data_IF_058248271260
#
_entry.id   IF_058248271260
#
_cell.length_a   1.000
_cell.length_b   1.000
_cell.length_c   1.000
_cell.angle_alpha   90.00
_cell.angle_beta   90.00
_cell.angle_gamma   90.00
#
_symmetry.space_group_name_H-M   'P 1'
#
loop_
_entity.id
_entity.type
_entity.pdbx_description
1 polymer ?
#
# COMPACT_ATOMS: atom_id res chain seq x y z
N UNK A 1 38.32 -7.28 16.40
CA UNK A 1 38.46 -8.51 15.52
C UNK A 1 39.34 -8.12 14.42
N UNK A 2 39.96 -9.29 13.75
CA UNK A 2 41.46 -9.00 13.17
C UNK A 2 41.40 -8.75 11.86
N UNK A 3 42.02 -8.25 11.21
CA UNK A 3 42.08 -7.91 9.53
C UNK A 3 41.86 -9.59 9.07
N UNK A 4 42.53 -10.82 9.13
CA UNK A 4 42.31 -11.46 8.78
C UNK A 4 40.49 -12.71 8.58
N UNK A 5 39.84 -12.08 9.97
CA UNK A 5 38.72 -12.49 10.40
C UNK A 5 37.36 -11.61 9.10
N UNK A 6 38.38 -10.49 8.64
CA UNK A 6 37.44 -9.62 7.99
C UNK A 6 37.61 -9.91 6.33
N UNK A 7 38.48 -10.48 6.29
CA UNK A 7 38.82 -10.62 4.98
C UNK A 7 38.16 -11.88 4.79
N UNK A 8 38.54 -12.53 5.48
CA UNK A 8 37.48 -14.16 5.62
C UNK A 8 35.81 -14.13 5.20
N UNK A 9 35.57 -12.89 6.09
CA UNK A 9 33.82 -12.06 5.75
C UNK A 9 33.85 -11.43 4.73
N UNK A 10 34.57 -11.06 3.47
CA UNK A 10 34.55 -10.12 2.86
C UNK A 10 34.47 -11.18 1.11
N UNK A 11 35.26 -12.91 1.80
CA UNK A 11 35.04 -14.04 0.80
C UNK A 11 33.40 -14.73 0.50
N UNK A 12 32.62 -14.10 1.28
CA UNK A 12 31.27 -15.02 1.51
C UNK A 12 31.24 -14.46 0.49
N UNK A 13 30.19 -14.88 -0.33
CA UNK A 13 29.36 -14.63 -2.02
C UNK A 13 27.91 -14.38 -1.23
N UNK A 14 27.56 -13.08 -1.36
CA UNK A 14 26.19 -12.99 -1.00
C UNK A 14 25.54 -13.19 -2.35
N UNK A 15 23.95 -13.59 -2.08
CA UNK A 15 23.31 -13.44 -2.90
C UNK A 15 22.66 -12.06 -3.84
N UNK A 16 22.87 -12.25 -4.60
CA UNK A 16 22.67 -10.90 -5.83
C UNK A 16 20.88 -10.30 -5.01
N UNK A 17 20.96 -8.90 -5.18
CA UNK A 17 20.01 -8.09 -4.63
C UNK A 17 18.84 -8.62 -5.41
N UNK A 18 18.35 -9.25 -6.05
CA UNK A 18 16.90 -9.89 -6.78
C UNK A 18 16.45 -10.76 -6.13
N UNK A 19 17.72 -11.42 -5.78
CA UNK A 19 17.09 -12.69 -4.55
C UNK A 19 16.94 -12.36 -3.49
N UNK A 20 17.52 -11.76 -2.74
CA UNK A 20 17.10 -11.00 -1.59
C UNK A 20 15.64 -10.19 -1.43
N UNK A 21 14.87 -9.76 -2.82
CA UNK A 21 14.27 -8.94 -2.54
C UNK A 21 13.16 -9.98 -3.10
N UNK A 22 13.18 -10.95 -4.20
CA UNK A 22 11.80 -11.96 -3.70
C UNK A 22 11.79 -12.43 -2.87
N UNK A 23 12.83 -12.70 -1.58
CA UNK A 23 12.77 -13.61 -0.41
C UNK A 23 11.70 -12.24 0.49
N UNK A 24 12.16 -11.05 -0.14
CA UNK A 24 11.76 -9.64 0.63
C UNK A 24 10.26 -9.74 0.38
N UNK A 25 9.82 -9.98 -0.90
CA UNK A 25 8.62 -10.21 -1.43
C UNK A 25 7.75 -11.31 -0.39
N UNK A 26 7.87 -12.48 -0.60
CA UNK A 26 7.74 -13.44 -0.17
C UNK A 26 7.70 -13.72 1.64
N UNK A 27 8.17 -13.44 2.22
CA UNK A 27 8.41 -13.07 3.52
C UNK A 27 7.14 -12.61 4.03
N UNK A 28 6.37 -10.95 3.44
CA UNK A 28 5.53 -10.43 3.51
C UNK A 28 4.49 -10.80 3.08
N UNK A 29 4.42 -11.28 1.72
CA UNK A 29 3.23 -12.17 1.28
C UNK A 29 2.83 -13.62 1.89
N UNK A 30 3.69 -13.96 2.92
CA UNK A 30 3.38 -15.19 3.76
C UNK A 30 2.60 -14.53 5.46
N UNK A 31 3.39 -13.12 5.73
CA UNK A 31 2.99 -12.65 6.70
C UNK A 31 1.71 -11.86 6.31
N UNK A 32 1.11 -11.17 5.07
CA UNK A 32 0.10 -10.29 5.24
C UNK A 32 -0.96 -11.79 4.74
N UNK A 33 -0.87 -13.23 4.28
CA UNK A 33 -1.38 -13.70 4.44
C UNK A 33 -2.01 -14.34 6.05
N UNK A 34 -0.85 -14.76 6.66
CA UNK A 34 -0.91 -14.87 7.86
C UNK A 34 -2.55 -14.06 8.92
N UNK A 35 -2.17 -12.85 8.82
CA UNK A 35 -2.70 -11.62 9.21
C UNK A 35 -4.41 -11.62 8.63
N UNK A 36 -4.59 -12.24 7.49
CA UNK A 36 -5.63 -12.33 6.95
C UNK A 36 -6.56 -13.44 7.45
N UNK A 37 -5.93 -14.20 7.63
CA UNK A 37 -6.39 -15.69 8.18
C UNK A 37 -6.87 -15.50 9.78
N UNK A 38 -5.86 -14.89 10.57
CA UNK A 38 -6.33 -14.96 12.11
C UNK A 38 -7.57 -13.88 11.68
N UNK A 39 -7.76 -12.53 10.97
CA UNK A 39 -9.19 -12.12 10.59
C UNK A 39 -10.25 -12.50 10.24
N UNK A 40 -9.97 -13.90 9.49
CA UNK A 40 -11.04 -14.40 9.17
C UNK A 40 -11.66 -15.17 9.89
N UNK A 41 -12.97 -15.40 10.19
CA UNK A 41 -13.76 -16.67 10.85
C UNK A 41 -13.96 -18.06 10.93
N UNK A 42 -13.30 -18.35 9.72
CA UNK A 42 -12.93 -19.42 9.00
C UNK A 42 -11.12 -19.16 9.11
N UNK A 43 -10.95 -20.23 10.10
CA UNK A 43 -9.65 -21.52 10.33
C UNK A 43 -9.67 -22.02 9.48
N UNK A 44 -8.56 -21.62 8.04
CA UNK A 44 -8.37 -22.95 7.68
C UNK A 44 -7.58 -23.46 8.39
N UNK A 45 -7.68 -25.19 8.85
CA UNK A 45 -6.81 -26.03 8.68
C UNK A 45 -5.48 -26.31 9.06
N UNK A 46 -4.74 -25.38 9.58
CA UNK A 46 -3.45 -24.98 9.17
C UNK A 46 -2.52 -26.24 10.15
N UNK A 47 -1.87 -27.23 9.98
CA UNK A 47 -1.28 -28.00 9.91
C UNK A 47 -0.05 -28.15 10.72
N UNK A 48 0.42 -26.33 10.35
CA UNK A 48 1.58 -25.68 11.18
C UNK A 48 0.94 -24.95 12.07
N UNK A 49 1.92 -25.22 13.48
CA UNK A 49 1.53 -24.29 14.32
C UNK A 49 2.71 -22.33 13.91
N UNK A 50 1.57 -21.71 13.88
CA UNK A 50 1.89 -20.19 13.71
C UNK A 50 2.42 -19.39 14.78
N UNK A 51 1.82 -20.02 16.29
CA UNK A 51 1.37 -19.03 17.57
C UNK A 51 3.27 -18.77 17.69
N UNK A 52 4.09 -19.71 17.30
CA UNK A 52 5.52 -19.36 17.70
C UNK A 52 6.39 -18.87 17.04
N UNK A 53 6.02 -18.13 15.76
CA UNK A 53 6.28 -17.30 14.89
C UNK A 53 6.02 -16.27 15.03
N UNK A 54 7.24 -14.86 15.39
CA UNK A 54 7.36 -13.79 15.55
C UNK A 54 8.11 -12.75 14.54
N UNK A 55 7.26 -11.99 13.61
CA UNK A 55 7.75 -11.62 12.33
C UNK A 55 8.74 -10.39 12.97
N UNK A 56 9.56 -10.15 12.26
CA UNK A 56 10.73 -9.29 12.65
C UNK A 56 10.20 -8.10 12.23
N UNK A 57 9.54 -7.13 12.08
CA UNK A 57 9.11 -6.12 11.35
C UNK A 57 9.82 -4.64 11.62
N UNK A 58 10.49 -4.61 12.15
CA UNK A 58 10.95 -3.40 12.76
C UNK A 58 12.58 -3.57 11.93
N UNK A 59 13.18 -4.74 11.53
CA UNK A 59 14.29 -3.94 10.73
C UNK A 59 13.88 -4.37 9.34
N UNK A 60 12.88 -4.52 8.57
CA UNK A 60 12.30 -4.50 7.82
C UNK A 60 11.78 -3.05 7.20
N UNK A 61 11.28 -1.89 8.31
CA UNK A 61 11.03 -0.43 7.96
C UNK A 61 12.58 -0.22 8.24
N UNK A 62 13.53 -0.33 8.52
CA UNK A 62 14.86 0.28 8.96
C UNK A 62 15.57 0.10 7.24
N UNK A 63 14.96 -0.54 6.32
CA UNK A 63 15.23 -0.71 5.03
C UNK A 63 14.62 -0.95 4.11
N UNK A 64 13.43 -0.20 4.58
CA UNK A 64 12.03 0.43 3.61
C UNK A 64 12.35 0.96 2.21
N UNK A 65 11.43 0.51 1.20
CA UNK A 65 12.11 1.31 -0.09
C UNK A 65 10.95 2.05 -0.23
N UNK A 66 11.27 3.69 0.31
CA UNK A 66 10.60 4.62 0.30
C UNK A 66 10.30 4.78 -1.45
N UNK A 67 9.03 5.34 -1.41
CA UNK A 67 8.29 5.63 -2.79
C UNK A 67 9.05 6.73 -3.95
N UNK A 68 10.01 7.31 -3.40
CA UNK A 68 10.57 8.45 -4.06
C UNK A 68 11.72 7.62 -5.17
N UNK A 69 12.12 6.51 -4.26
CA UNK A 69 13.05 5.05 -5.29
C UNK A 69 12.57 4.50 -5.70
N UNK A 70 10.96 4.27 -5.62
CA UNK A 70 10.21 3.39 -6.70
C UNK A 70 9.71 4.24 -7.20
N UNK A 71 9.60 5.38 -7.95
CA UNK A 71 9.21 6.32 -8.64
C UNK A 71 10.97 6.88 -9.50
N UNK A 72 12.00 6.19 -8.95
CA UNK A 72 12.87 6.47 -9.89
C UNK A 72 13.40 5.57 -10.55
N UNK A 73 13.57 3.85 -9.85
CA UNK A 73 13.13 2.76 -10.74
C UNK A 73 12.16 2.72 -11.84
N UNK A 74 10.85 3.29 -11.88
CA UNK A 74 10.05 3.51 -13.24
C UNK A 74 10.59 4.13 -14.08
N UNK A 75 11.72 5.88 -13.39
CA UNK A 75 12.29 6.19 -14.64
C UNK A 75 13.41 5.74 -15.41
N UNK A 76 14.21 5.09 -14.50
CA UNK A 76 15.62 4.20 -14.95
C UNK A 76 14.99 3.24 -15.73
N UNK A 77 14.33 2.45 -15.42
CA UNK A 77 13.76 1.13 -16.37
C UNK A 77 12.71 1.20 -17.46
N UNK A 78 12.11 2.87 -17.73
CA UNK A 78 11.38 3.35 -18.34
C UNK A 78 12.67 3.60 -19.73
N UNK A 79 13.76 4.21 -18.95
CA UNK A 79 14.62 3.77 -20.51
C UNK A 79 15.55 2.82 -20.86
N UNK A 80 15.36 2.16 -20.17
CA UNK A 80 16.28 0.38 -20.72
C UNK A 80 15.05 -0.53 -21.45
N UNK A 81 13.85 -0.96 -20.61
CA UNK A 81 13.04 -1.33 -21.18
C UNK A 81 12.06 -0.92 -22.20
N UNK A 82 11.69 -1.99 -23.16
CA UNK A 82 10.93 -1.77 -24.25
C UNK A 82 9.63 -1.78 -24.43
N UNK A 83 8.77 -1.84 -23.11
CA UNK A 83 7.70 -2.27 -23.00
C UNK A 83 6.98 -1.64 -21.74
N UNK A 84 5.97 -1.45 -21.50
CA UNK A 84 5.18 -1.15 -20.21
C UNK A 84 4.88 -2.45 -19.51
N UNK A 85 4.65 -3.55 -19.89
CA UNK A 85 4.38 -4.83 -19.21
C UNK A 85 5.28 -5.23 -18.53
N UNK A 86 6.71 -4.73 -19.27
CA UNK A 86 8.11 -5.80 -18.60
C UNK A 86 8.13 -4.64 -17.23
N UNK A 87 7.96 -3.16 -17.33
CA UNK A 87 7.96 -2.05 -16.52
C UNK A 87 7.09 -2.62 -15.46
N UNK A 88 5.91 -2.57 -15.84
CA UNK A 88 4.77 -3.02 -14.85
C UNK A 88 5.56 -4.46 -13.69
N UNK A 89 5.85 -5.10 -14.23
CA UNK A 89 6.10 -6.77 -13.72
C UNK A 89 7.13 -6.52 -12.69
N UNK A 90 8.27 -5.43 -13.38
CA UNK A 90 9.50 -5.19 -12.17
C UNK A 90 9.29 -3.95 -11.04
N UNK A 91 8.23 -3.15 -11.33
CA UNK A 91 7.91 -2.49 -10.06
C UNK A 91 6.87 -3.33 -9.14
N UNK A 92 6.64 -4.10 -9.28
CA UNK A 92 5.30 -4.67 -8.57
C UNK A 92 6.20 -5.51 -8.20
N UNK A 93 7.04 -6.16 -8.17
CA UNK A 93 8.03 -6.77 -7.37
C UNK A 93 8.85 -5.89 -6.59
N UNK A 94 9.06 -4.85 -6.80
CA UNK A 94 9.99 -4.18 -5.82
C UNK A 94 8.45 -3.51 -4.82
N UNK A 95 7.29 -3.19 -5.32
CA UNK A 95 6.45 -2.52 -4.39
C UNK A 95 5.95 -3.64 -3.33
N UNK A 96 6.05 -4.71 -3.77
CA UNK A 96 5.84 -6.13 -2.90
C UNK A 96 6.70 -6.47 -1.62
N UNK A 97 8.01 -6.18 -2.58
CA UNK A 97 9.35 -6.44 -1.17
C UNK A 97 8.70 -4.72 -0.27
N UNK A 98 8.53 -4.07 -0.58
CA UNK A 98 8.29 -2.29 0.67
C UNK A 98 6.68 -2.43 1.56
N UNK A 99 6.48 -3.11 2.89
CA UNK A 99 5.97 -2.78 3.71
C UNK A 99 4.46 -2.14 3.61
N UNK A 100 4.98 -0.99 3.39
CA UNK A 100 3.93 0.72 3.62
C UNK A 100 3.62 0.88 2.46
N UNK A 101 4.26 0.52 1.03
CA UNK A 101 3.91 0.53 -0.38
C UNK A 101 2.80 -0.46 -1.11
N UNK A 102 2.74 -2.02 -0.43
CA UNK A 102 1.91 -2.61 -1.21
C UNK A 102 0.58 -2.01 -1.50
N UNK A 103 -0.17 -1.45 -0.34
CA UNK A 103 -1.62 -0.48 -0.83
C UNK A 103 -1.36 0.04 -2.26
N UNK A 104 -0.48 0.82 -2.52
CA UNK A 104 -0.65 1.97 -3.25
C UNK A 104 0.10 0.89 -4.89
N UNK A 105 0.24 -0.15 -4.87
CA UNK A 105 0.30 -1.26 -6.57
C UNK A 105 -0.52 -0.73 -6.70
N UNK A 106 -1.51 -0.66 -6.70
CA UNK A 106 -2.53 -0.51 -8.23
C UNK A 106 -2.62 0.53 -8.71
N UNK A 107 -2.18 1.55 -7.76
CA UNK A 107 -2.23 3.20 -7.94
C UNK A 107 -0.78 3.79 -8.59
N UNK A 108 0.15 3.20 -8.30
CA UNK A 108 1.49 3.06 -9.25
C UNK A 108 1.62 2.49 -10.97
N UNK A 109 1.12 1.38 -10.38
CA UNK A 109 0.34 0.56 -11.87
C UNK A 109 -0.17 1.10 -12.98
N UNK A 110 -1.32 2.25 -12.21
CA UNK A 110 -2.41 2.91 -13.20
C UNK A 110 -1.39 4.11 -13.61
N UNK A 111 -0.62 4.40 -12.61
CA UNK A 111 0.44 5.92 -13.47
C UNK A 111 1.15 4.84 -14.87
N UNK A 112 1.83 3.99 -14.23
CA UNK A 112 2.60 3.76 -15.75
C UNK A 112 1.62 3.28 -16.47
N UNK A 113 0.41 3.20 -16.84
CA UNK A 113 -0.17 2.46 -17.93
C UNK A 113 -0.75 4.26 -18.43
N UNK A 114 -1.32 4.72 -17.92
CA UNK A 114 -1.95 6.10 -18.06
C UNK A 114 -1.30 7.32 -18.03
N UNK A 115 0.00 7.18 -17.71
CA UNK A 115 1.22 8.34 -18.07
C UNK A 115 2.00 7.65 -19.42
N UNK A 116 2.08 9.31 -20.06
CA UNK A 116 3.02 8.63 -21.24
C UNK A 116 4.95 9.16 -20.54
N UNK A 117 4.97 8.21 -19.86
CA UNK A 117 6.61 8.16 -19.44
C UNK A 117 7.94 8.31 -20.09
N UNK A 118 7.71 8.38 -21.71
CA UNK A 118 8.76 9.22 -22.40
C UNK A 118 8.78 10.80 -22.26
N UNK A 119 7.88 11.33 -22.06
CA UNK A 119 7.61 12.93 -22.10
C UNK A 119 8.32 13.45 -20.81
N UNK A 120 8.59 12.20 -20.02
CA UNK A 120 9.72 12.85 -18.04
C UNK A 120 10.95 12.53 -18.59
N UNK A 121 11.29 13.86 -18.34
CA UNK A 121 12.86 13.99 -18.60
C UNK A 121 13.72 13.31 -17.85
N UNK A 122 13.07 13.82 -16.17
CA UNK A 122 13.96 13.71 -15.17
C UNK A 122 12.91 13.00 -13.71
N UNK A 123 14.01 12.30 -12.64
CA UNK A 123 13.09 11.57 -11.86
C UNK A 123 12.17 13.07 -11.33
N UNK A 124 12.65 14.07 -10.93
CA UNK A 124 11.53 15.01 -10.50
C UNK A 124 10.37 15.22 -11.22
N UNK A 125 10.46 15.33 -12.49
CA UNK A 125 9.06 15.85 -13.09
C UNK A 125 8.40 14.34 -13.22
N UNK A 126 8.79 12.75 -12.99
CA UNK A 126 8.15 11.62 -12.72
C UNK A 126 8.03 12.27 -11.30
N UNK A 127 8.11 12.41 -10.25
CA UNK A 127 7.69 12.47 -9.00
C UNK A 127 6.50 13.47 -8.79
N UNK A 128 6.70 14.58 -9.45
CA UNK A 128 5.38 15.80 -9.88
C UNK A 128 4.54 15.00 -10.39
N UNK A 129 4.49 14.18 -11.80
CA UNK A 129 3.26 13.79 -12.77
C UNK A 129 2.63 12.72 -11.41
N UNK A 130 3.58 11.88 -10.66
CA UNK A 130 3.40 11.13 -9.99
C UNK A 130 2.09 11.37 -8.95
N UNK A 131 2.31 12.25 -8.56
CA UNK A 131 1.61 13.65 -7.62
C UNK A 131 0.55 13.81 -7.93
N UNK A 132 0.47 14.02 -9.24
CA UNK A 132 -0.27 14.99 -9.50
C UNK A 132 -1.52 14.03 -10.24
N UNK A 133 -1.52 12.85 -10.54
CA UNK A 133 -1.75 11.99 -10.93
C UNK A 133 -2.71 11.07 -9.72
N UNK A 134 -1.74 10.85 -8.72
CA UNK A 134 -2.73 10.36 -7.64
C UNK A 134 -3.32 11.30 -7.07
N UNK A 135 -3.45 12.65 -6.72
CA UNK A 135 -4.27 13.19 -6.17
C UNK A 135 -5.78 13.36 -6.97
N UNK A 136 -5.77 13.32 -8.53
CA UNK A 136 -6.48 13.43 -9.21
C UNK A 136 -7.60 11.72 -9.12
N UNK A 137 -7.10 10.74 -8.85
CA UNK A 137 -7.33 9.09 -8.77
C UNK A 137 -7.86 9.33 -7.33
N UNK A 138 -7.10 9.83 -6.16
CA UNK A 138 -7.70 10.28 -4.79
C UNK A 138 -9.49 10.93 -4.53
N UNK A 139 -9.40 11.91 -5.68
CA UNK A 139 -10.63 12.81 -5.76
C UNK A 139 -11.27 11.51 -6.21
N UNK A 140 -11.31 10.87 -7.68
CA UNK A 140 -11.97 10.23 -8.11
C UNK A 140 -12.82 9.14 -7.08
N UNK A 141 -11.62 8.15 -6.58
CA UNK A 141 -12.38 7.14 -5.76
C UNK A 141 -12.86 7.74 -4.44
N UNK A 142 -12.48 8.74 -3.84
CA UNK A 142 -13.49 9.37 -2.95
C UNK A 142 -14.99 9.49 -3.17
N UNK A 143 -14.99 10.73 -4.45
CA UNK A 143 -16.52 10.54 -4.82
C UNK A 143 -17.22 8.87 -5.11
N UNK A 144 -16.55 8.23 -5.91
CA UNK A 144 -16.91 6.72 -5.95
C UNK A 144 -17.21 5.71 -4.95
N UNK A 145 -16.22 6.47 -3.86
CA UNK A 145 -16.73 5.16 -2.37
C UNK A 145 -17.93 5.92 -2.22
N UNK A 146 -17.85 7.09 -2.08
CA UNK A 146 -19.11 8.08 -1.18
C UNK A 146 -20.08 7.52 -1.91
N UNK A 147 -20.36 7.73 -3.16
CA UNK A 147 -21.37 7.08 -4.38
C UNK A 147 -21.99 5.83 -3.76
N UNK A 148 -20.82 4.86 -4.20
CA UNK A 148 -21.49 3.64 -4.04
C UNK A 148 -22.07 3.29 -2.89
N UNK A 149 -21.17 3.40 -1.60
CA UNK A 149 -21.66 3.27 -0.45
C UNK A 149 -23.29 4.26 0.10
N UNK A 150 -23.38 4.89 -0.79
CA UNK A 150 -24.37 5.79 -0.06
C UNK A 150 -24.60 7.09 0.94
N UNK A 151 -22.93 7.32 0.96
CA UNK A 151 -22.31 8.03 2.31
C UNK A 151 -23.26 9.50 2.61
N UNK A 152 -23.09 10.18 3.56
CA UNK A 152 -23.23 11.45 3.65
C UNK A 152 -22.00 12.30 3.38
N UNK A 153 -22.17 13.10 2.35
CA UNK A 153 -20.94 13.20 1.35
C UNK A 153 -20.02 14.41 2.00
N UNK A 154 -20.51 15.22 2.51
CA UNK A 154 -19.90 16.47 4.00
C UNK A 154 -19.18 15.62 5.27
N UNK A 155 -19.62 14.86 5.58
CA UNK A 155 -19.39 14.10 6.55
C UNK A 155 -18.44 13.07 6.09
N UNK A 156 -18.37 12.23 5.02
CA UNK A 156 -17.60 11.58 4.47
C UNK A 156 -16.31 11.84 3.96
N UNK A 157 -16.40 13.02 3.27
CA UNK A 157 -15.41 14.09 2.96
C UNK A 157 -13.88 15.04 3.91
N UNK A 158 -14.80 14.97 4.95
CA UNK A 158 -13.99 14.89 5.92
C UNK A 158 -13.39 13.69 6.98
N UNK A 159 -14.57 13.04 6.96
CA UNK A 159 -13.58 12.11 7.64
C UNK A 159 -12.51 11.22 6.94
N UNK A 160 -12.80 11.32 5.87
CA UNK A 160 -11.51 10.91 4.45
C UNK A 160 -10.91 11.49 4.72
N UNK A 161 -10.34 12.74 4.32
CA UNK A 161 -9.49 13.40 4.93
C UNK A 161 -8.71 13.51 5.96
N UNK A 162 -9.33 13.84 7.41
CA UNK A 162 -9.01 13.19 8.49
C UNK A 162 -8.13 12.01 8.70
N UNK A 163 -8.63 11.32 8.23
CA UNK A 163 -7.76 9.91 8.13
C UNK A 163 -6.81 9.56 7.71
N UNK A 164 -6.80 10.37 6.34
CA UNK A 164 -5.68 10.67 5.50
C UNK A 164 -4.34 11.14 5.84
N UNK A 165 -4.76 12.41 6.88
CA UNK A 165 -3.61 13.11 7.57
C UNK A 165 -3.47 12.76 9.02
N UNK A 166 -4.07 11.51 9.23
CA UNK A 166 -3.56 11.00 10.53
C UNK A 166 -2.90 9.74 9.96
N UNK A 167 -3.14 9.10 8.91
CA UNK A 167 -2.79 8.19 7.85
C UNK A 167 -3.11 6.75 8.26
N UNK A 168 -4.24 7.07 9.18
CA UNK A 168 -4.92 6.01 9.40
C UNK A 168 -6.75 6.17 9.56
N UNK A 169 -7.75 5.33 9.94
CA UNK A 169 -8.79 5.34 10.08
C UNK A 169 -9.02 4.90 11.15
N UNK A 170 -10.23 5.54 12.24
CA UNK A 170 -10.69 5.39 13.59
C UNK A 170 -11.94 4.89 13.61
N UNK A 171 -12.47 4.01 14.08
CA UNK A 171 -13.36 3.34 14.79
C UNK A 171 -14.11 4.27 15.56
N UNK A 172 -13.23 5.06 16.52
CA UNK A 172 -13.61 5.23 17.58
C UNK A 172 -14.40 6.54 17.75
N UNK A 173 -15.15 6.98 18.26
CA UNK A 173 -16.21 8.07 18.20
C UNK A 173 -17.42 8.14 17.44
N UNK A 174 -17.75 9.82 17.06
CA UNK A 174 -19.18 9.19 16.20
C UNK A 174 -19.04 10.01 15.00
N UNK A 175 -17.58 10.31 14.56
CA UNK A 175 -17.44 10.55 13.34
C UNK A 175 -17.82 9.44 12.05
N UNK A 176 -17.17 8.31 12.21
CA UNK A 176 -18.19 6.97 11.23
C UNK A 176 -19.11 6.82 11.08
N UNK A 177 -19.59 7.02 12.61
CA UNK A 177 -21.23 6.62 12.48
C UNK A 177 -21.97 7.64 11.74
N UNK A 178 -21.55 9.10 11.69
CA UNK A 178 -21.75 9.88 11.26
C UNK A 178 -22.03 9.89 9.41
N UNK A 179 -21.04 9.93 9.16
CA UNK A 179 -20.80 9.34 7.34
C UNK A 179 -21.67 8.31 6.69
N UNK A 180 -22.66 7.76 7.81
CA UNK A 180 -23.26 6.43 7.20
C UNK A 180 -24.98 7.05 7.10
N UNK A 181 -25.53 5.92 5.56
CA UNK A 181 -26.43 6.91 5.51
C UNK A 181 -27.52 6.56 7.04
N UNK A 182 -28.96 7.44 6.75
CA UNK A 182 -29.54 7.28 7.68
C UNK A 182 -30.35 5.84 7.80
N UNK A 183 -30.32 5.22 8.89
CA UNK A 183 -30.97 3.89 9.65
C UNK A 183 -30.78 3.66 10.59
N UNK A 184 -31.37 3.27 11.31
CA UNK A 184 -31.69 2.91 13.02
C UNK A 184 -30.84 1.86 13.19
N UNK A 185 -30.08 1.84 14.31
CA UNK A 185 -29.30 1.31 15.15
C UNK A 185 -29.98 0.11 15.36
N UNK A 186 -30.95 -0.31 15.62
CA UNK A 186 -31.70 -1.39 15.59
C UNK A 186 -31.49 -2.52 14.27
N UNK A 187 -31.61 -1.60 13.19
CA UNK A 187 -31.35 -2.64 12.21
C UNK A 187 -30.67 -3.70 12.15
N UNK A 188 -30.59 -5.23 12.03
CA UNK A 188 -29.33 -6.13 11.73
C UNK A 188 -28.42 -5.67 10.53
N UNK A 189 -28.66 -4.83 9.88
CA UNK A 189 -27.75 -4.87 8.42
C UNK A 189 -26.93 -3.61 9.43
N UNK A 190 -27.25 -2.72 9.83
CA UNK A 190 -26.31 -1.49 10.71
C UNK A 190 -24.87 -1.69 11.07
N UNK A 191 -24.82 -2.67 11.69
CA UNK A 191 -23.11 -3.43 12.18
C UNK A 191 -22.27 -3.85 10.97
N UNK A 192 -22.87 -4.31 9.73
CA UNK A 192 -22.24 -5.07 8.78
C UNK A 192 -22.06 -3.81 7.84
N UNK A 193 -23.05 -2.95 7.36
CA UNK A 193 -22.50 -1.63 6.45
C UNK A 193 -21.80 -1.16 7.49
N UNK A 194 -21.62 -0.32 8.73
CA UNK A 194 -20.65 -0.18 9.21
C UNK A 194 -19.19 -0.46 9.11
N UNK A 195 -18.78 -1.78 9.49
CA UNK A 195 -17.70 -2.49 8.81
C UNK A 195 -17.23 -2.32 7.72
N UNK A 196 -18.01 -2.93 6.63
CA UNK A 196 -17.93 -2.92 5.61
C UNK A 196 -17.28 -1.12 5.16
N UNK A 197 -17.80 -0.65 5.22
CA UNK A 197 -17.77 1.14 4.90
C UNK A 197 -16.18 1.39 5.45
N UNK A 198 -16.16 0.88 6.83
CA UNK A 198 -14.84 1.16 7.91
C UNK A 198 -13.66 0.38 6.83
N UNK A 199 -13.95 -0.78 6.41
CA UNK A 199 -12.64 -1.80 5.71
C UNK A 199 -12.31 -0.84 4.57
N UNK A 200 -13.51 -0.15 3.60
CA UNK A 200 -13.32 -0.25 2.29
C UNK A 200 -12.88 1.69 2.78
N UNK A 201 -12.96 2.35 3.40
CA UNK A 201 -12.21 3.53 3.94
C UNK A 201 -10.78 3.48 4.03
N UNK A 202 -10.46 2.45 5.48
CA UNK A 202 -9.34 1.84 5.80
C UNK A 202 -8.26 1.41 4.42
N UNK A 203 -9.17 0.66 3.94
CA UNK A 203 -8.19 0.43 2.10
C UNK A 203 -7.86 1.71 1.59
N UNK A 204 -8.83 2.37 1.15
CA UNK A 204 -8.53 4.05 0.84
C UNK A 204 -7.68 4.48 1.05
N UNK A 205 -7.32 4.89 2.48
CA UNK A 205 -6.54 5.21 3.43
C UNK A 205 -5.12 4.97 3.24
N UNK A 206 -4.89 3.50 3.10
CA UNK A 206 -3.56 2.82 3.04
C UNK A 206 -3.53 3.42 1.54
N UNK A 207 -4.01 2.99 0.55
CA UNK A 207 -3.82 3.66 -0.61
C UNK A 207 -3.16 4.85 -0.91
N UNK A 208 -4.10 6.03 -0.07
CA UNK A 208 -3.76 7.28 -0.56
C UNK A 208 -2.68 8.14 0.76
N UNK A 209 -2.73 7.57 1.65
CA UNK A 209 -1.65 8.32 2.90
C UNK A 209 -0.33 8.54 2.06
N UNK A 210 -0.05 9.62 2.57
CA UNK A 210 1.29 10.82 1.96
C UNK A 210 1.10 10.76 0.93
N UNK A 211 0.03 10.81 0.13
CA UNK A 211 0.33 12.03 -1.52
C UNK A 211 -0.29 13.07 -1.56
N UNK A 212 -1.02 13.67 -0.05
CA UNK A 212 -0.96 14.40 0.20
C UNK A 212 -3.11 15.01 -0.67
N UNK A 213 -3.14 16.99 -0.90
CA UNK A 213 -4.55 17.15 -1.99
C UNK A 213 -5.20 17.68 -0.50
N UNK A 214 -6.30 18.18 -1.59
CA UNK A 214 -7.99 18.04 -1.22
C UNK A 214 -9.08 16.87 -1.77
N UNK A 215 -9.79 16.49 -0.55
CA UNK A 215 -10.99 15.84 -1.19
C UNK A 215 -12.05 16.49 -1.30
#
# INVERSE_FOLDING_TARGET
MSDDAVDELKSVEMPADRKVQDYRSTYNDIRDWLRREEASAEQVDSKIDWDDVVFEVDLLKSQEINLDYILELIFEHNKETKSKSELVDEVRRVIRASIGNRAKESLIVDFINQTNLDELWGKAEVIEAFFAFAQAEQRREAEELIAHEKLNADAAKRYIATSIKREYASENGTELNSILPRMSPLNPQYLKKKRDVFQRISAFVEKFKGVGGKI
#
